data_IF_227351435533
#
_entry.id   IF_227351435533
#
_cell.length_a   1.000
_cell.length_b   1.000
_cell.length_c   1.000
_cell.angle_alpha   90.00
_cell.angle_beta   90.00
_cell.angle_gamma   90.00
#
_symmetry.space_group_name_H-M   'P 1'
#
loop_
_entity.id
_entity.type
_entity.pdbx_description
1 polymer ?
#
# COMPACT_ATOMS: atom_id res chain seq x y z
N UNK A 1 -20.69 5.73 -33.94
CA UNK A 1 -18.94 5.09 -33.66
C UNK A 1 -18.77 5.63 -32.78
N UNK A 2 -18.01 4.72 -31.64
CA UNK A 2 -18.19 4.87 -30.18
C UNK A 2 -17.34 6.11 -29.58
N UNK A 3 -17.48 6.63 -28.67
CA UNK A 3 -16.50 7.77 -28.38
C UNK A 3 -15.83 6.80 -26.66
N UNK A 4 -14.34 6.86 -27.00
CA UNK A 4 -13.69 6.77 -26.04
C UNK A 4 -13.81 6.70 -24.81
N UNK A 5 -14.23 6.28 -23.67
CA UNK A 5 -14.38 6.85 -22.48
C UNK A 5 -13.02 7.05 -21.18
N UNK A 6 -12.58 7.97 -21.37
CA UNK A 6 -11.26 8.68 -20.81
C UNK A 6 -11.76 8.50 -19.36
N UNK A 7 -12.87 8.35 -18.62
CA UNK A 7 -12.84 8.66 -17.45
C UNK A 7 -11.93 7.49 -16.46
N UNK A 8 -11.78 6.50 -16.60
CA UNK A 8 -11.65 5.42 -15.85
C UNK A 8 -10.47 4.93 -15.33
N UNK A 9 -9.22 6.09 -15.04
CA UNK A 9 -8.05 5.84 -14.94
C UNK A 9 -8.47 6.28 -12.87
N UNK A 10 -9.17 7.51 -13.06
CA UNK A 10 -9.29 7.99 -11.71
C UNK A 10 -10.05 7.35 -10.34
N UNK A 11 -11.02 6.73 -10.80
CA UNK A 11 -11.66 5.83 -9.82
C UNK A 11 -11.41 4.20 -9.51
N UNK A 12 -10.49 3.80 -10.31
CA UNK A 12 -9.53 2.59 -10.12
C UNK A 12 -8.61 3.00 -9.24
N UNK A 13 -8.19 3.48 -8.84
CA UNK A 13 -7.27 4.00 -8.28
C UNK A 13 -7.40 3.69 -6.76
N UNK A 14 -8.50 4.63 -7.08
CA UNK A 14 -9.31 4.82 -4.98
C UNK A 14 -10.06 3.29 -4.76
N UNK A 15 -10.77 2.57 -5.58
CA UNK A 15 -11.24 1.38 -5.65
C UNK A 15 -10.20 0.06 -5.41
N UNK A 16 -8.95 0.63 -5.17
CA UNK A 16 -7.86 -0.59 -5.88
C UNK A 16 -7.45 -0.82 -4.04
N UNK A 17 -7.19 0.18 -3.27
CA UNK A 17 -6.86 0.55 -2.14
C UNK A 17 -7.82 -0.40 -1.33
N UNK A 18 -9.51 -0.61 -1.58
CA UNK A 18 -10.43 -1.12 -0.74
C UNK A 18 -9.57 -2.56 -0.60
N UNK A 19 -9.43 -3.34 -1.60
CA UNK A 19 -8.74 -4.73 -2.13
C UNK A 19 -7.79 -5.15 -1.21
N UNK A 20 -7.76 -6.56 -0.72
CA UNK A 20 -7.18 -7.15 0.72
C UNK A 20 -5.58 -7.36 -0.72
N UNK A 21 -6.10 -7.81 -2.08
CA UNK A 21 -4.83 -7.97 -3.28
C UNK A 21 -3.66 -6.53 -3.45
N UNK A 22 -4.42 -5.48 -3.36
CA UNK A 22 -3.90 -4.10 -3.87
C UNK A 22 -2.99 -3.49 -2.33
N UNK A 23 -3.33 -3.57 -1.15
CA UNK A 23 -2.84 -3.64 0.14
C UNK A 23 -1.49 -4.61 -0.04
N UNK A 24 -1.42 -6.04 -0.22
CA UNK A 24 -0.29 -6.15 -0.11
C UNK A 24 0.99 -6.11 -1.55
N UNK A 25 0.36 -5.92 -2.45
CA UNK A 25 0.77 -4.91 -3.60
C UNK A 25 1.34 -4.01 -3.28
N UNK A 26 0.28 -2.82 -2.64
CA UNK A 26 1.49 -1.17 -2.09
C UNK A 26 2.44 -1.99 -0.94
N UNK A 27 2.40 -2.79 -0.35
CA UNK A 27 3.19 -2.78 1.03
C UNK A 27 4.41 -3.68 -0.01
N UNK A 28 4.54 -4.71 -0.92
CA UNK A 28 6.01 -4.82 -2.09
C UNK A 28 6.58 -3.73 -2.12
N UNK A 29 5.73 -3.08 -3.02
CA UNK A 29 6.26 -1.61 -3.23
C UNK A 29 6.86 -0.71 -2.26
N UNK A 30 6.37 -1.16 -1.19
CA UNK A 30 7.33 -0.06 -0.13
C UNK A 30 8.36 -0.68 0.26
N UNK A 31 8.31 -2.28 0.26
CA UNK A 31 9.65 -3.10 0.97
C UNK A 31 10.71 -2.87 -0.24
N UNK A 32 10.29 -2.84 -1.38
CA UNK A 32 11.36 -2.37 -2.38
C UNK A 32 12.01 -0.81 -2.50
N UNK A 33 10.97 -0.12 -2.08
CA UNK A 33 11.53 1.23 -1.70
C UNK A 33 12.41 1.35 -0.38
N UNK A 34 12.20 0.73 0.53
CA UNK A 34 12.76 0.64 1.83
C UNK A 34 14.33 -0.24 1.32
N UNK A 35 14.17 -1.19 0.58
CA UNK A 35 15.12 -1.90 0.32
C UNK A 35 16.48 -1.08 -0.72
N UNK A 36 15.83 -0.11 -1.56
CA UNK A 36 16.76 1.12 -2.13
C UNK A 36 17.10 2.11 -1.35
N UNK A 37 16.72 2.65 -0.06
CA UNK A 37 17.43 3.01 1.17
C UNK A 37 18.60 2.40 1.47
N UNK A 38 19.20 1.16 1.17
CA UNK A 38 20.51 0.51 1.92
C UNK A 38 21.47 1.21 1.15
N UNK A 39 22.52 1.19 1.71
CA UNK A 39 22.66 1.77 3.53
C UNK A 39 22.39 2.93 3.05
N UNK A 40 21.54 3.39 4.56
CA UNK A 40 21.33 5.27 4.84
C UNK A 40 22.80 6.18 4.80
N UNK A 41 22.17 7.02 3.73
CA UNK A 41 23.41 7.48 3.46
C UNK A 41 23.19 9.07 4.61
N UNK A 42 22.31 9.25 4.84
CA UNK A 42 22.08 10.71 5.54
C UNK A 42 20.44 10.41 6.57
N UNK A 43 20.77 11.13 7.29
CA UNK A 43 19.48 11.49 8.77
C UNK A 43 18.50 12.56 8.27
N UNK A 44 18.31 12.37 7.08
CA UNK A 44 16.32 12.83 5.94
C UNK A 44 16.51 11.85 5.29
N UNK A 45 17.44 10.53 4.76
CA UNK A 45 16.74 9.16 4.66
C UNK A 45 16.51 8.55 5.71
N UNK A 46 16.68 8.63 7.15
CA UNK A 46 16.28 8.07 8.10
C UNK A 46 14.61 8.24 8.50
N UNK A 47 14.04 9.70 8.53
CA UNK A 47 12.98 10.06 8.35
C UNK A 47 12.25 8.72 7.57
N UNK A 48 12.39 9.48 6.07
CA UNK A 48 11.74 9.00 5.05
C UNK A 48 11.85 7.11 5.06
N UNK A 49 13.15 6.39 5.70
CA UNK A 49 12.97 5.13 6.10
C UNK A 49 12.01 4.82 6.97
N UNK A 50 11.67 5.78 8.24
CA UNK A 50 10.79 5.76 8.82
C UNK A 50 8.87 5.97 8.45
N UNK A 51 8.98 6.71 7.56
CA UNK A 51 7.70 7.18 7.42
C UNK A 51 7.12 5.60 6.09
N UNK A 52 8.31 5.08 5.50
CA UNK A 52 7.97 3.87 4.93
C UNK A 52 7.80 2.63 6.01
N UNK A 53 8.34 2.56 6.86
CA UNK A 53 7.85 1.19 7.61
C UNK A 53 6.68 1.78 8.56
N UNK A 54 6.54 2.74 8.58
CA UNK A 54 5.23 3.14 9.39
C UNK A 54 3.68 3.00 8.45
N UNK A 55 4.28 3.31 7.30
CA UNK A 55 3.20 2.91 6.15
C UNK A 55 2.99 0.95 6.03
N UNK A 56 4.02 0.78 5.89
CA UNK A 56 4.18 -0.91 6.16
C UNK A 56 3.54 -1.35 7.01
N UNK A 57 3.76 -0.90 8.08
CA UNK A 57 2.88 -1.62 9.54
C UNK A 57 1.73 -1.09 9.72
N UNK A 58 1.01 -0.21 8.82
CA UNK A 58 -0.13 0.62 9.13
C UNK A 58 -0.85 -0.79 8.08
N UNK A 59 -0.46 -0.66 7.24
CA UNK A 59 -1.53 -1.12 5.95
C UNK A 59 -1.31 -3.13 6.11
N UNK A 60 -0.35 -3.64 7.07
CA UNK A 60 -0.43 -4.57 7.47
C UNK A 60 -1.45 -5.34 8.99
N UNK A 61 -1.44 -4.06 9.68
CA UNK A 61 -2.51 -3.84 10.39
C UNK A 61 -3.86 -4.08 10.24
N UNK A 62 -4.56 -3.12 8.98
CA UNK A 62 -5.44 -2.92 8.27
C UNK A 62 -5.66 -4.57 7.45
N UNK A 63 -4.74 -5.22 7.04
CA UNK A 63 -5.14 -6.91 6.63
C UNK A 63 -5.30 -7.94 7.80
N UNK A 64 -4.89 -7.34 8.93
CA UNK A 64 -5.16 -8.37 10.14
C UNK A 64 -6.64 -7.58 10.90
N UNK A 65 -6.77 -7.15 10.58
CA UNK A 65 -8.09 -6.58 11.02
C UNK A 65 -9.15 -6.87 10.00
N UNK A 66 -8.63 -7.04 8.87
CA UNK A 66 -9.93 -7.78 8.01
C UNK A 66 -9.84 -9.13 7.93
N UNK A 67 -8.78 -9.89 8.44
CA UNK A 67 -8.79 -11.20 8.26
C UNK A 67 -9.19 -11.27 9.63
N UNK A 68 -9.34 -10.64 10.65
CA UNK A 68 -9.83 -10.91 11.83
C UNK A 68 -11.87 -10.66 11.85
N UNK A 69 -12.13 -9.82 11.34
CA UNK A 69 -13.64 -9.63 10.95
C UNK A 69 -14.25 -10.47 10.32
N UNK A 70 -13.43 -11.17 8.75
CA UNK A 70 -13.93 -12.16 8.33
C UNK A 70 -13.84 -14.01 9.28
N UNK A 71 -12.89 -13.66 10.26
CA UNK A 71 -13.08 -14.61 11.02
C UNK A 71 -14.14 -14.91 12.28
N UNK A 72 -15.08 -13.46 12.28
CA UNK A 72 -15.42 -13.61 13.65
C UNK A 72 -17.12 -13.82 13.03
N UNK A 73 -17.09 -14.37 11.69
CA UNK A 73 -18.40 -14.27 11.14
C UNK A 73 -18.83 -15.44 10.75
N UNK A 74 -17.89 -16.65 10.91
CA UNK A 74 -18.20 -18.33 11.20
C UNK A 74 -18.32 -18.90 12.03
#
# INVERSE_FOLDING_TARGET
MTATSTIKARGVVDSTMRTEETIRDRIEALRDEYDSHDPPSTELEDEAEVAILRAIEELEWVLDERDADEGFTT
#
